data_IF_593152916806
#
_entry.id   IF_593152916806
#
_cell.length_a   1.000
_cell.length_b   1.000
_cell.length_c   1.000
_cell.angle_alpha   90.00
_cell.angle_beta   90.00
_cell.angle_gamma   90.00
#
_symmetry.space_group_name_H-M   'P 1'
#
loop_
_entity.id
_entity.type
_entity.pdbx_description
1 polymer ?
#
# COMPACT_ATOMS: atom_id res chain seq x y z
N UNK A 1 -3.47 28.35 22.51
CA UNK A 1 -3.51 27.97 20.62
C UNK A 1 -4.44 28.54 19.84
N UNK A 2 -4.04 29.58 18.94
CA UNK A 2 -5.53 30.19 18.20
C UNK A 2 -6.35 28.83 16.63
N UNK A 3 -7.06 28.25 17.43
CA UNK A 3 -7.74 27.43 16.60
C UNK A 3 -8.94 27.91 15.22
N UNK A 4 -7.64 27.80 13.71
CA UNK A 4 -8.55 28.68 12.85
C UNK A 4 -9.52 27.63 12.58
N UNK A 5 -10.16 28.19 11.87
CA UNK A 5 -11.33 27.67 11.25
C UNK A 5 -10.90 26.84 9.88
N UNK A 6 -11.51 26.26 9.14
CA UNK A 6 -11.46 25.47 7.97
C UNK A 6 -10.91 25.97 6.95
N UNK A 7 -11.64 27.01 6.62
CA UNK A 7 -10.57 28.13 5.12
C UNK A 7 -9.74 28.43 5.76
N UNK A 8 -9.45 29.35 6.73
CA UNK A 8 -8.14 30.03 6.97
C UNK A 8 -6.82 28.75 6.80
N UNK A 9 -7.33 27.52 7.86
CA UNK A 9 -6.31 26.46 8.05
C UNK A 9 -5.69 26.51 6.89
N UNK A 10 -6.52 26.27 5.85
CA UNK A 10 -6.55 25.83 4.61
C UNK A 10 -5.59 26.88 3.74
N UNK A 11 -6.22 27.86 3.50
CA UNK A 11 -5.16 29.35 3.08
C UNK A 11 -3.63 29.59 3.61
N UNK A 12 -3.47 29.44 4.94
CA UNK A 12 -2.23 29.48 5.88
C UNK A 12 -1.56 28.41 5.69
N UNK A 13 -2.04 27.16 5.77
CA UNK A 13 -1.40 25.91 5.59
C UNK A 13 -0.93 25.77 3.65
N UNK A 14 -1.30 26.11 2.82
CA UNK A 14 -0.81 26.22 1.66
C UNK A 14 0.27 27.27 1.11
N UNK A 15 -0.09 28.42 1.65
CA UNK A 15 0.70 29.56 1.42
C UNK A 15 1.99 29.37 2.42
N UNK A 16 1.76 28.61 3.49
CA UNK A 16 3.22 28.13 4.67
C UNK A 16 3.89 27.05 4.20
N UNK A 17 3.41 26.21 3.34
CA UNK A 17 4.10 25.46 2.31
C UNK A 17 5.27 26.56 1.35
N UNK A 18 4.34 27.23 0.39
CA UNK A 18 5.43 28.19 -0.37
C UNK A 18 6.60 28.92 0.52
N UNK A 19 6.11 29.74 1.63
CA UNK A 19 7.06 30.00 2.35
C UNK A 19 7.94 29.27 2.87
N UNK A 20 8.01 27.95 2.87
CA UNK A 20 8.70 26.96 3.80
C UNK A 20 8.40 26.99 5.20
N UNK A 21 7.56 27.20 5.94
CA UNK A 21 7.25 27.52 7.03
C UNK A 21 6.64 26.73 7.46
N UNK A 22 7.32 25.28 8.21
CA UNK A 22 6.64 24.41 8.75
C UNK A 22 5.87 24.30 10.00
N UNK A 23 6.41 25.19 11.03
CA UNK A 23 5.72 25.79 11.89
C UNK A 23 4.26 25.90 11.85
N UNK A 24 3.97 26.84 10.67
CA UNK A 24 2.28 27.55 10.52
C UNK A 24 1.97 25.99 9.91
N UNK A 25 2.58 25.43 9.11
CA UNK A 25 2.01 24.66 8.20
C UNK A 25 1.30 23.26 9.30
N UNK A 26 2.18 22.87 10.56
CA UNK A 26 1.90 21.62 11.28
C UNK A 26 0.26 22.89 12.42
N UNK A 27 0.53 23.93 12.66
CA UNK A 27 -0.74 24.51 13.21
C UNK A 27 -1.78 24.05 12.01
N UNK A 28 -1.96 24.52 10.78
CA UNK A 28 -2.72 24.53 10.13
C UNK A 28 -3.42 23.11 10.22
N UNK A 29 -2.27 21.96 10.19
CA UNK A 29 -2.99 20.50 10.01
C UNK A 29 -3.83 19.87 10.98
N UNK A 30 -2.84 20.70 12.39
CA UNK A 30 -3.56 19.87 13.84
C UNK A 30 -4.93 20.92 13.55
N UNK A 31 -4.99 22.27 13.56
CA UNK A 31 -6.38 22.67 13.39
C UNK A 31 -7.38 21.89 12.52
N UNK A 32 -7.18 21.63 11.12
CA UNK A 32 -7.62 20.60 10.17
C UNK A 32 -8.31 19.13 10.92
N UNK A 33 -7.37 18.74 11.37
CA UNK A 33 -7.23 17.72 12.04
C UNK A 33 -8.07 17.43 13.81
N UNK A 34 -8.31 18.59 14.28
CA UNK A 34 -9.35 18.77 15.44
C UNK A 34 -10.68 18.95 14.63
N UNK A 35 -10.80 19.74 13.16
CA UNK A 35 -11.70 20.19 12.80
C UNK A 35 -12.65 18.64 12.46
N UNK A 36 -12.06 18.21 11.41
CA UNK A 36 -12.35 16.62 10.83
C UNK A 36 -12.52 15.76 12.47
N UNK A 37 -11.94 15.88 13.29
CA UNK A 37 -12.27 14.71 14.61
C UNK A 37 -13.92 15.18 15.18
N UNK A 38 -13.92 16.70 15.40
CA UNK A 38 -15.34 17.18 15.38
C UNK A 38 -16.43 16.90 14.27
N UNK A 39 -16.32 16.86 13.56
CA UNK A 39 -17.45 16.45 12.71
C UNK A 39 -17.58 15.07 12.79
N UNK A 40 -16.64 14.35 12.44
CA UNK A 40 -16.64 12.49 12.95
C UNK A 40 -17.33 12.22 14.09
N UNK A 41 -17.31 13.13 15.62
CA UNK A 41 -17.81 13.09 16.55
C UNK A 41 -19.37 13.34 16.56
N UNK A 42 -19.18 14.57 15.79
CA UNK A 42 -20.78 15.14 15.49
C UNK A 42 -21.78 14.31 14.11
N UNK A 43 -21.81 13.46 13.68
CA UNK A 43 -21.61 12.30 12.81
C UNK A 43 -21.71 13.32 11.59
N UNK A 44 -21.35 13.94 10.84
CA UNK A 44 -21.10 14.86 9.45
C UNK A 44 -19.96 14.29 8.88
N UNK A 45 -20.10 13.00 8.55
CA UNK A 45 -19.49 12.26 8.32
C UNK A 45 -18.54 12.97 6.68
N UNK A 46 -19.67 13.74 5.79
CA UNK A 46 -19.21 14.23 4.56
C UNK A 46 -18.63 15.10 4.67
N UNK A 47 -18.81 16.31 5.69
CA UNK A 47 -17.74 16.99 5.99
C UNK A 47 -16.25 16.94 6.52
N UNK A 48 -15.80 15.84 7.35
CA UNK A 48 -15.25 15.23 7.63
C UNK A 48 -14.30 14.57 6.55
N UNK A 49 -14.77 13.79 5.69
CA UNK A 49 -14.14 13.64 4.52
C UNK A 49 -14.02 15.03 3.36
N UNK A 50 -14.39 16.09 3.38
CA UNK A 50 -13.99 17.47 2.89
C UNK A 50 -12.57 17.64 3.77
N UNK A 51 -12.92 18.00 5.12
CA UNK A 51 -11.37 18.27 5.64
C UNK A 51 -10.02 17.23 5.70
N UNK A 52 -10.32 16.03 5.34
CA UNK A 52 -9.14 14.87 5.29
C UNK A 52 -8.88 15.33 3.76
N UNK A 53 -9.01 15.76 2.24
CA UNK A 53 -8.87 16.41 1.79
C UNK A 53 -8.32 17.27 1.79
N UNK A 54 -8.73 18.04 2.67
CA UNK A 54 -8.13 19.74 2.39
C UNK A 54 -6.59 19.81 3.11
N UNK A 55 -6.74 18.31 4.46
CA UNK A 55 -4.92 17.81 4.76
C UNK A 55 -4.60 17.18 3.95
N UNK A 56 -4.94 16.48 3.24
CA UNK A 56 -4.19 15.87 2.08
C UNK A 56 -3.34 16.86 0.80
N UNK A 57 -4.54 17.84 0.12
CA UNK A 57 -3.42 18.62 -0.30
C UNK A 57 -2.56 19.59 0.12
N UNK A 58 -2.77 19.74 1.07
CA UNK A 58 -1.40 20.82 1.84
C UNK A 58 -0.41 19.47 2.23
N UNK A 59 -0.59 18.65 2.59
CA UNK A 59 0.41 17.51 2.55
C UNK A 59 0.87 17.54 1.27
N UNK A 60 0.59 16.88 0.78
CA UNK A 60 0.82 16.69 -1.36
C UNK A 60 1.51 17.89 -1.14
N UNK A 61 1.20 19.26 -1.38
CA UNK A 61 2.02 20.31 -1.44
C UNK A 61 3.15 20.12 -0.99
N UNK A 62 3.35 20.09 0.74
CA UNK A 62 4.48 19.98 1.28
C UNK A 62 5.62 19.02 1.30
N UNK A 63 5.19 17.62 0.60
CA UNK A 63 6.01 16.84 -0.03
C UNK A 63 6.84 17.61 -1.29
N UNK A 64 6.30 18.12 -1.87
CA UNK A 64 6.79 18.62 -3.24
C UNK A 64 8.38 19.87 -2.62
N UNK A 65 7.76 20.46 -1.48
CA UNK A 65 8.88 21.16 -0.89
C UNK A 65 9.56 20.26 -0.36
N UNK A 66 9.54 19.14 -0.19
CA UNK A 66 10.67 18.38 0.84
C UNK A 66 10.64 18.06 2.42
N UNK A 67 9.06 18.91 2.79
CA UNK A 67 9.05 19.05 4.45
C UNK A 67 8.91 17.60 4.76
N UNK A 68 9.40 16.58 4.82
CA UNK A 68 9.52 15.20 5.89
C UNK A 68 8.68 15.25 6.58
N UNK A 69 9.23 16.11 7.37
CA UNK A 69 8.20 15.57 9.47
C UNK A 69 6.74 16.29 9.07
N UNK A 70 6.97 17.19 8.20
CA UNK A 70 4.93 17.63 8.00
C UNK A 70 4.62 16.03 7.38
N UNK A 71 5.31 15.80 6.47
CA UNK A 71 4.83 14.52 5.43
C UNK A 71 4.46 13.40 6.54
N UNK A 72 5.41 13.43 7.20
CA UNK A 72 5.15 12.13 8.44
C UNK A 72 3.93 12.36 9.23
N UNK A 73 3.74 13.56 10.21
CA UNK A 73 2.82 14.08 10.85
C UNK A 73 1.53 14.07 9.91
N UNK A 74 0.98 14.46 8.76
CA UNK A 74 -0.02 14.23 8.00
C UNK A 74 -0.53 12.90 8.29
N UNK A 75 0.60 12.04 7.69
CA UNK A 75 0.32 10.56 7.33
C UNK A 75 -0.44 10.08 9.02
N UNK A 76 0.96 10.58 9.71
CA UNK A 76 0.16 9.91 11.62
C UNK A 76 -1.64 10.77 11.61
N UNK A 77 -2.12 11.90 11.29
CA UNK A 77 -3.66 12.61 11.47
C UNK A 77 -4.60 11.66 10.80
N UNK A 78 -4.25 11.20 9.34
CA UNK A 78 -5.05 10.70 8.85
C UNK A 78 -5.33 9.46 9.23
N UNK A 79 -3.78 8.61 9.74
CA UNK A 79 -4.17 7.17 10.54
C UNK A 79 -4.94 7.05 11.93
N UNK A 80 -4.95 8.48 12.14
CA UNK A 80 -6.03 8.55 13.58
C UNK A 80 -7.27 8.92 13.13
N UNK A 81 -7.73 9.60 11.84
CA UNK A 81 -8.70 9.90 11.81
C UNK A 81 -9.65 8.50 11.26
N UNK A 82 -8.99 7.95 11.02
CA UNK A 82 -9.21 6.54 10.06
C UNK A 82 -10.07 5.95 11.25
N UNK A 83 -8.76 5.53 12.72
CA UNK A 83 -9.33 4.84 14.25
C UNK A 83 -10.25 5.21 14.53
N UNK A 84 -11.08 7.00 14.24
CA UNK A 84 -11.69 7.08 14.49
C UNK A 84 -13.47 6.71 14.07
N UNK A 85 -12.93 6.70 12.50
CA UNK A 85 -13.88 6.15 11.13
C UNK A 85 -13.97 4.97 11.75
N UNK A 86 -13.55 3.95 12.12
CA UNK A 86 -13.46 2.90 12.29
C UNK A 86 -14.26 2.59 13.29
N UNK A 87 -14.11 3.23 14.71
CA UNK A 87 -15.09 2.99 15.50
C UNK A 87 -15.94 3.70 15.89
N UNK A 88 -16.45 4.38 14.55
CA UNK A 88 -17.97 5.03 14.93
C UNK A 88 -18.58 4.39 13.73
N UNK A 89 -18.04 3.67 12.82
CA UNK A 89 -18.38 2.67 11.27
C UNK A 89 -18.54 3.55 9.74
N UNK A 90 -17.76 4.23 9.97
CA UNK A 90 -17.37 5.69 9.05
C UNK A 90 -17.00 4.65 7.88
N UNK A 91 -17.71 3.87 6.73
CA UNK A 91 -16.61 2.98 5.83
C UNK A 91 -16.46 4.02 5.28
N UNK A 92 -16.78 5.24 4.80
CA UNK A 92 -16.72 6.27 3.12
C UNK A 92 -15.35 6.90 3.98
N UNK A 93 -15.38 6.95 5.46
CA UNK A 93 -14.15 8.35 5.83
C UNK A 93 -12.89 7.14 6.04
N UNK A 94 -13.29 6.03 6.28
CA UNK A 94 -12.13 4.80 6.64
C UNK A 94 -11.14 4.68 5.19
N UNK A 95 -11.99 4.23 4.20
CA UNK A 95 -11.80 4.60 2.97
C UNK A 95 -10.87 5.66 2.47
N UNK A 96 -11.49 6.28 2.95
CA UNK A 96 -10.57 7.80 2.22
C UNK A 96 -8.85 8.11 2.49
N UNK A 97 -9.50 8.14 4.25
CA UNK A 97 -8.33 8.15 4.74
C UNK A 97 -7.37 7.03 4.15
N UNK A 98 -7.75 5.92 3.83
CA UNK A 98 -6.57 4.69 3.54
C UNK A 98 -6.11 5.44 1.85
N UNK A 99 -7.15 5.47 0.98
CA UNK A 99 -6.89 5.87 -0.20
C UNK A 99 -5.38 7.27 -0.10
N UNK A 100 -6.07 8.51 0.74
CA UNK A 100 -5.36 9.67 0.73
C UNK A 100 -3.73 9.26 1.17
N UNK A 101 -3.79 8.44 2.10
CA UNK A 101 -2.46 8.19 3.05
C UNK A 101 -1.91 7.09 2.02
N UNK A 102 -2.33 6.80 1.23
CA UNK A 102 -1.24 5.36 -0.17
C UNK A 102 -0.65 6.12 -1.50
N UNK A 103 -1.28 7.61 -1.65
CA UNK A 103 -0.91 8.44 -2.73
C UNK A 103 -0.41 9.78 -2.16
N UNK A 104 -0.26 9.70 -0.66
CA UNK A 104 0.94 11.15 0.15
C UNK A 104 2.22 9.94 0.43
N UNK A 105 1.83 8.64 0.53
CA UNK A 105 2.82 7.70 0.84
C UNK A 105 3.82 7.46 -1.02
N UNK A 106 3.33 7.19 -1.48
CA UNK A 106 3.61 6.97 -3.18
C UNK A 106 3.97 9.09 -3.53
N UNK A 107 3.33 9.69 -3.17
CA UNK A 107 4.04 10.86 -3.65
C UNK A 107 4.92 11.07 -2.77
N UNK A 108 5.73 11.04 -1.43
CA UNK A 108 6.80 10.97 -0.77
C UNK A 108 7.95 10.12 -1.09
N UNK A 109 7.66 9.18 -1.61
CA UNK A 109 8.24 7.80 -2.36
C UNK A 109 9.02 8.28 -3.22
N UNK A 110 8.02 8.87 -4.43
CA UNK A 110 8.31 9.60 -5.65
C UNK A 110 9.30 10.77 -5.54
N UNK A 111 9.15 11.85 -4.39
CA UNK A 111 10.12 12.85 -3.64
C UNK A 111 11.25 12.46 -2.99
N UNK A 112 11.88 11.13 -3.35
CA UNK A 112 12.65 10.71 -2.45
C UNK A 112 12.73 11.05 -0.96
N UNK A 113 11.42 11.27 0.31
CA UNK A 113 11.42 11.05 1.18
C UNK A 113 10.89 9.55 1.85
N UNK A 114 11.52 8.96 2.52
CA UNK A 114 11.97 7.22 2.66
C UNK A 114 11.14 7.02 3.36
N UNK A 115 11.40 8.01 4.88
CA UNK A 115 10.62 7.54 6.01
C UNK A 115 9.22 8.33 6.19
N UNK A 116 8.97 9.12 5.14
CA UNK A 116 7.72 9.47 4.79
C UNK A 116 6.68 8.32 4.14
N UNK A 117 7.51 7.87 3.26
CA UNK A 117 7.19 6.79 2.50
C UNK A 117 6.57 5.75 3.36
N UNK A 118 7.89 5.32 4.03
CA UNK A 118 7.53 4.03 5.47
C UNK A 118 6.54 3.89 6.20
N UNK A 119 6.01 5.60 6.52
CA UNK A 119 5.23 5.90 7.67
C UNK A 119 4.46 5.62 7.07
N UNK A 120 3.59 6.15 5.77
CA UNK A 120 2.71 5.36 4.81
C UNK A 120 2.03 4.30 4.64
N UNK A 121 3.10 3.29 4.60
CA UNK A 121 2.64 1.90 3.94
C UNK A 121 2.87 1.46 5.71
N UNK A 122 3.12 1.58 6.75
CA UNK A 122 3.12 1.21 7.85
C UNK A 122 1.70 1.99 8.37
N UNK A 123 1.80 2.92 8.10
CA UNK A 123 0.01 3.83 8.70
C UNK A 123 -1.31 2.70 8.02
N UNK A 124 -1.07 2.77 6.45
CA UNK A 124 -2.17 1.73 6.00
C UNK A 124 -2.35 0.47 6.25
N UNK A 125 -1.00 -0.08 6.75
CA UNK A 125 -1.29 -1.53 7.36
C UNK A 125 -2.11 -1.31 8.90
N UNK A 126 -2.09 -0.10 9.63
CA UNK A 126 -2.68 -0.17 10.61
C UNK A 126 -4.62 -0.28 10.32
N UNK A 127 -4.03 1.00 9.13
CA UNK A 127 -5.87 1.10 8.95
C UNK A 127 -6.03 -0.39 8.24
N UNK A 128 -5.40 -1.14 7.83
CA UNK A 128 -6.16 -2.37 7.07
C UNK A 128 -6.82 -3.35 8.35
N UNK A 129 -5.79 -3.15 9.51
CA UNK A 129 -6.09 -4.29 10.39
C UNK A 129 -7.60 -4.04 11.50
N UNK A 130 -8.25 -2.54 11.04
CA UNK A 130 -9.50 -2.04 11.51
C UNK A 130 -10.44 -2.55 11.40
N UNK A 131 -10.47 -3.36 10.47
CA UNK A 131 -11.41 -4.11 9.51
C UNK A 131 -11.09 -5.86 9.08
N UNK A 132 -11.64 -6.16 9.19
CA UNK A 132 -11.30 -7.74 8.49
C UNK A 132 -11.77 -7.72 7.13
N UNK A 133 -10.88 -8.63 6.52
CA UNK A 133 -10.56 -8.93 4.63
C UNK A 133 -12.39 -9.00 4.25
N UNK A 134 -12.57 -10.34 4.99
CA UNK A 134 -14.45 -10.51 5.00
C UNK A 134 -15.72 -9.43 4.82
N UNK A 135 -14.98 -8.12 5.46
CA UNK A 135 -16.06 -6.90 5.81
C UNK A 135 -15.64 -5.65 4.62
N UNK A 136 -14.83 -6.17 3.74
CA UNK A 136 -14.16 -5.37 2.43
C UNK A 136 -14.64 -5.37 1.46
N UNK A 137 -15.19 -4.89 0.64
CA UNK A 137 -15.71 -4.99 -1.06
C UNK A 137 -14.17 -5.63 -1.17
N UNK A 138 -14.01 -6.72 -2.72
CA UNK A 138 -13.01 -6.85 -3.58
C UNK A 138 -12.40 -5.41 -4.37
N UNK A 139 -13.12 -4.37 -4.48
CA UNK A 139 -12.32 -3.39 -5.10
C UNK A 139 -11.26 -2.56 -3.99
N UNK A 140 -11.81 -2.83 -2.74
CA UNK A 140 -11.22 -1.71 -1.28
C UNK A 140 -10.08 -2.86 -1.17
N UNK A 141 -10.33 -4.01 -0.97
CA UNK A 141 -8.68 -5.11 -1.17
C UNK A 141 -7.71 -4.62 -2.07
N UNK A 142 -8.59 -4.91 -3.68
CA UNK A 142 -7.24 -4.18 -4.43
C UNK A 142 -6.63 -3.11 -4.73
N UNK A 143 -7.53 -1.88 -4.58
CA UNK A 143 -6.95 -0.58 -4.06
C UNK A 143 -6.47 -0.52 -2.67
N UNK A 144 -6.10 -1.15 -1.70
CA UNK A 144 -5.11 -1.00 -0.85
C UNK A 144 -3.38 -1.59 -1.57
N UNK A 145 -3.95 -3.05 -2.23
CA UNK A 145 -2.94 -4.05 -2.85
C UNK A 145 -2.09 -2.14 -3.68
N UNK A 146 -2.61 -1.59 -4.57
CA UNK A 146 -1.96 -1.28 -5.38
C UNK A 146 -1.40 0.16 -4.71
N UNK A 147 -1.81 0.72 -3.85
CA UNK A 147 -1.22 1.44 -3.54
C UNK A 147 -0.46 1.24 -2.81
N UNK A 148 -0.22 -0.14 -2.08
CA UNK A 148 1.11 -0.56 -1.48
C UNK A 148 1.98 -0.89 -3.12
N UNK A 149 1.61 -0.89 -3.80
CA UNK A 149 2.97 -1.16 -4.68
C UNK A 149 2.93 0.10 -5.23
N UNK A 150 2.17 0.86 -5.70
CA UNK A 150 2.60 2.16 -6.61
C UNK A 150 3.81 2.73 -5.01
N UNK A 151 3.75 2.35 -3.98
CA UNK A 151 4.56 3.12 -2.90
C UNK A 151 6.15 2.36 -2.75
N UNK A 152 5.75 1.04 -2.87
CA UNK A 152 7.08 0.05 -3.69
C UNK A 152 8.12 0.68 -4.26
N UNK A 153 6.81 0.87 -5.70
CA UNK A 153 7.50 1.05 -6.81
C UNK A 153 8.20 2.10 -7.25
N UNK A 154 7.59 3.18 -6.32
CA UNK A 154 8.24 4.91 -6.45
C UNK A 154 9.48 4.26 -5.52
N UNK A 155 9.46 3.94 -4.67
CA UNK A 155 10.88 4.06 -3.44
C UNK A 155 11.87 3.13 -4.21
N UNK A 156 11.62 2.16 -5.06
CA UNK A 156 12.20 1.24 -6.02
C UNK A 156 13.33 2.39 -6.90
N UNK A 157 12.33 2.98 -7.69
CA UNK A 157 12.93 3.92 -9.22
C UNK A 157 13.98 4.70 -8.29
N UNK A 158 13.45 5.45 -6.88
CA UNK A 158 14.47 6.54 -6.12
C UNK A 158 15.40 5.77 -5.28
N UNK A 159 15.46 4.26 -5.42
CA UNK A 159 16.69 4.10 -4.86
C UNK A 159 16.12 3.83 -3.31
N UNK A 160 15.06 3.36 -3.12
CA UNK A 160 15.04 3.82 -1.32
C UNK A 160 14.17 2.24 -0.92
N UNK A 161 15.58 1.33 -0.79
CA UNK A 161 15.69 -0.13 -0.45
C UNK A 161 14.62 -0.62 0.82
N UNK A 162 14.46 0.97 1.79
CA UNK A 162 14.39 0.15 2.85
C UNK A 162 12.76 0.66 3.18
N UNK A 163 12.47 1.39 2.04
CA UNK A 163 11.01 1.83 1.95
C UNK A 163 10.16 0.76 0.86
N UNK A 164 11.14 0.39 -0.11
CA UNK A 164 10.46 -0.99 -1.52
C UNK A 164 10.33 -1.90 -0.37
N UNK A 165 11.24 -2.36 0.90
CA UNK A 165 11.33 -3.47 1.54
C UNK A 165 9.93 -2.95 2.49
N UNK A 166 9.53 -2.12 3.30
CA UNK A 166 8.40 -1.84 3.92
C UNK A 166 7.49 -2.26 3.05
N UNK A 167 7.26 -1.85 2.26
CA UNK A 167 6.27 -1.77 0.49
C UNK A 167 5.61 -3.40 1.30
N UNK A 168 6.92 -3.99 0.18
CA UNK A 168 6.49 -5.42 0.30
C UNK A 168 6.71 -6.46 1.79
N UNK A 169 6.54 -6.00 2.08
CA UNK A 169 6.41 -6.75 3.93
C UNK A 169 4.62 -6.31 3.97
N UNK A 170 4.54 -5.16 3.83
CA UNK A 170 2.69 -4.72 4.42
C UNK A 170 2.43 -5.74 3.30
N UNK A 171 2.51 -5.59 1.48
CA UNK A 171 1.88 -6.14 0.60
C UNK A 171 1.85 -7.78 0.88
N UNK A 172 2.74 -8.45 1.41
CA UNK A 172 3.03 -9.65 1.69
C UNK A 172 2.14 -9.79 3.29
N UNK A 173 2.15 -9.24 4.06
CA UNK A 173 1.11 -9.60 4.97
C UNK A 173 -0.81 -9.39 4.46
N UNK A 174 -0.99 -8.87 3.60
CA UNK A 174 -2.06 -8.80 2.56
C UNK A 174 -2.32 -9.57 2.39
N UNK A 175 -1.58 -10.37 1.40
CA UNK A 175 -1.65 -11.68 0.89
C UNK A 175 -1.83 -12.98 1.64
N UNK A 176 -1.09 -13.23 2.80
CA UNK A 176 -1.08 -14.05 3.84
C UNK A 176 -2.16 -13.96 4.00
N UNK A 177 -3.57 -12.93 4.87
CA UNK A 177 -4.67 -12.17 5.03
C UNK A 177 -5.82 -12.70 3.82
N UNK A 178 -5.73 -12.29 3.22
CA UNK A 178 -6.66 -12.71 1.82
C UNK A 178 -6.69 -14.49 1.29
N UNK A 179 -5.19 -14.69 1.23
CA UNK A 179 -5.29 -16.20 1.08
C UNK A 179 -6.15 -17.32 2.56
N UNK A 180 -5.90 -16.84 4.01
CA UNK A 180 -5.92 -17.07 4.73
C UNK A 180 -7.62 -16.84 4.90
N UNK A 181 -8.42 -16.12 4.40
CA UNK A 181 -9.62 -15.78 4.66
C UNK A 181 -10.39 -16.71 2.79
N UNK A 182 -9.58 -17.54 2.28
CA UNK A 182 -9.99 -18.08 1.07
C UNK A 182 -10.19 -17.13 -0.06
N UNK A 183 -9.86 -15.56 -0.23
CA UNK A 183 -10.46 -14.78 -1.17
C UNK A 183 -9.34 -14.96 -2.28
N UNK A 184 -9.61 -15.95 -2.92
CA UNK A 184 -8.69 -16.48 -4.02
C UNK A 184 -8.31 -15.28 -4.90
N UNK A 185 -9.14 -13.88 -5.77
CA UNK A 185 -9.20 -13.69 -6.73
C UNK A 185 -8.00 -12.34 -6.10
N UNK A 186 -8.21 -11.89 -4.55
CA UNK A 186 -7.82 -10.90 -3.97
C UNK A 186 -6.34 -11.73 -3.94
N UNK A 187 -5.74 -12.84 -3.39
CA UNK A 187 -4.89 -13.64 -3.66
C UNK A 187 -3.48 -13.50 -4.23
N UNK A 188 -4.27 -14.04 -5.63
CA UNK A 188 -3.85 -13.68 -7.20
C UNK A 188 -3.66 -12.40 -7.36
N UNK A 189 -4.41 -11.31 -7.18
CA UNK A 189 -3.86 -9.45 -7.17
C UNK A 189 -2.75 -9.75 -6.66
N UNK A 190 -2.80 -9.51 -5.63
CA UNK A 190 -1.69 -9.52 -4.67
C UNK A 190 -0.11 -9.86 -4.95
N UNK A 191 -0.06 -11.44 -5.33
CA UNK A 191 0.97 -12.32 -6.12
C UNK A 191 1.08 -11.07 -7.33
N UNK A 192 0.33 -11.07 -8.20
CA UNK A 192 0.80 -10.25 -9.22
C UNK A 192 1.39 -8.87 -8.94
N UNK A 193 1.24 -7.86 -7.68
CA UNK A 193 1.69 -7.16 -7.83
C UNK A 193 2.97 -7.08 -6.89
N UNK A 194 2.86 -8.11 -6.16
CA UNK A 194 4.90 -8.60 -5.52
C UNK A 194 5.30 -9.02 -6.77
N UNK A 195 4.88 -9.77 -8.06
CA UNK A 195 6.02 -9.98 -8.96
C UNK A 195 6.15 -8.35 -9.91
N UNK A 196 5.43 -7.63 -9.91
CA UNK A 196 5.09 -6.85 -10.47
C UNK A 196 6.85 -5.86 -9.93
N UNK A 197 6.70 -5.37 -7.82
CA UNK A 197 7.75 -4.87 -7.79
C UNK A 197 9.07 -5.62 -7.44
N UNK A 198 8.68 -7.57 -6.94
CA UNK A 198 10.13 -8.04 -7.52
C UNK A 198 10.88 -7.90 -8.57
N UNK A 199 9.97 -7.56 -10.12
CA UNK A 199 10.94 -7.25 -10.98
C UNK A 199 11.37 -5.88 -11.42
N UNK A 200 10.77 -5.16 -10.27
CA UNK A 200 11.89 -3.43 -10.37
C UNK A 200 12.94 -4.00 -9.35
N UNK A 201 12.49 -4.55 -8.71
CA UNK A 201 13.93 -4.86 -7.30
C UNK A 201 15.11 -5.46 -8.22
N UNK A 202 14.62 -6.49 -9.17
CA UNK A 202 15.45 -7.32 -9.63
C UNK A 202 16.42 -6.15 -11.19
N UNK A 203 15.90 -5.31 -10.94
CA UNK A 203 16.11 -4.52 -12.04
C UNK A 203 17.26 -3.11 -11.63
N UNK A 204 16.87 -2.78 -10.49
CA UNK A 204 17.45 -2.01 -9.68
C UNK A 204 18.64 -2.93 -8.72
N UNK A 205 19.39 -3.89 -8.98
CA UNK A 205 19.95 -4.64 -8.03
C UNK A 205 20.02 -4.56 -6.49
N UNK A 206 18.38 -5.03 -6.22
CA UNK A 206 18.07 -4.83 -4.62
C UNK A 206 17.45 -6.51 -4.33
N UNK A 207 18.72 -7.22 -3.81
CA UNK A 207 18.93 -8.21 -4.07
C UNK A 207 18.38 -8.57 -2.46
N UNK A 208 18.67 -7.80 -1.64
CA UNK A 208 17.36 -8.19 -0.20
C UNK A 208 15.98 -8.51 -0.38
N UNK A 209 15.48 -6.84 -1.14
CA UNK A 209 14.11 -6.68 -1.41
C UNK A 209 13.65 -7.68 -2.59
N UNK A 210 14.33 -8.32 -3.84
CA UNK A 210 13.75 -9.39 -4.16
C UNK A 210 13.54 -10.41 -3.88
N UNK A 211 14.79 -10.52 -2.96
CA UNK A 211 14.54 -12.05 -1.93
C UNK A 211 13.29 -11.99 -0.81
N UNK A 212 12.85 -10.83 -0.38
CA UNK A 212 11.49 -10.79 0.80
C UNK A 212 10.38 -10.84 -0.41
N UNK A 213 10.29 -10.82 -1.23
CA UNK A 213 9.32 -10.69 -2.55
C UNK A 213 9.23 -12.19 -2.48
N UNK A 214 10.36 -12.71 -2.80
CA UNK A 214 10.31 -14.27 -2.83
C UNK A 214 9.72 -14.99 -1.94
N UNK A 215 10.02 -14.44 -0.48
CA UNK A 215 9.44 -15.25 0.81
C UNK A 215 7.76 -14.74 0.76
N UNK A 216 7.33 -13.38 0.50
CA UNK A 216 6.50 -12.88 0.78
C UNK A 216 5.49 -14.01 0.03
N UNK A 217 5.75 -14.09 -2.00
CA UNK A 217 4.93 -15.11 -2.48
C UNK A 217 4.98 -16.21 -2.33
N UNK A 218 6.67 -17.15 -1.40
CA UNK A 218 6.12 -18.10 -0.77
C UNK A 218 5.01 -18.71 0.33
N UNK A 219 4.93 -17.65 1.31
CA UNK A 219 3.60 -17.68 2.11
C UNK A 219 2.48 -17.66 1.93
N UNK A 220 2.38 -17.07 0.81
CA UNK A 220 0.83 -16.25 0.68
C UNK A 220 0.49 -18.15 -0.18
N UNK A 221 1.94 -18.26 -1.33
CA UNK A 221 1.02 -19.39 -2.08
C UNK A 221 0.86 -21.00 -0.89
N UNK A 222 1.74 -21.03 -0.14
CA UNK A 222 1.27 -21.79 1.05
C UNK A 222 -0.02 -22.07 2.14
N UNK A 223 -0.18 -20.53 2.29
CA UNK A 223 -1.64 -20.81 2.62
C UNK A 223 -2.68 -20.98 1.59
N UNK A 224 -2.36 -20.75 0.39
CA UNK A 224 -3.13 -20.57 -0.74
C UNK A 224 -3.81 -22.11 -0.91
N UNK A 225 -2.32 -23.18 -0.73
CA UNK A 225 -2.69 -24.50 -0.97
C UNK A 225 -3.32 -25.26 0.34
N UNK A 226 -3.00 -24.76 1.54
CA UNK A 226 -3.87 -25.03 2.55
C UNK A 226 -5.17 -24.84 2.85
N UNK A 227 -5.39 -23.79 2.29
CA UNK A 227 -7.11 -23.12 2.00
C UNK A 227 -7.56 -23.84 0.74
N UNK A 228 -6.80 -24.65 -0.35
CA UNK A 228 -7.43 -24.74 -1.28
C UNK A 228 -7.70 -24.44 -2.77
N UNK A 229 -6.90 -23.20 -2.62
CA UNK A 229 -7.11 -21.87 -3.55
C UNK A 229 -5.94 -22.53 -4.90
N UNK A 230 -6.02 -23.19 -5.69
CA UNK A 230 -5.28 -24.54 -6.69
C UNK A 230 -4.94 -22.69 -8.08
N UNK A 231 -6.02 -21.86 -8.46
CA UNK A 231 -5.49 -20.77 -9.06
C UNK A 231 -4.55 -20.13 -8.17
N UNK A 232 -4.77 -19.29 -7.35
CA UNK A 232 -3.48 -18.72 -6.23
C UNK A 232 -1.98 -19.61 -5.98
N UNK A 233 -1.76 -20.76 -5.59
CA UNK A 233 -1.00 -21.16 -5.16
C UNK A 233 0.01 -21.52 -6.74
N UNK A 234 -0.71 -21.83 -7.88
CA UNK A 234 -0.02 -21.90 -9.27
C UNK A 234 0.26 -20.51 -9.26
N UNK A 235 -0.42 -19.46 -9.79
CA UNK A 235 -0.05 -18.83 -9.74
C UNK A 235 1.60 -18.28 -9.12
N UNK A 236 1.54 -18.19 -7.56
CA UNK A 236 2.50 -18.27 -6.85
C UNK A 236 4.01 -18.75 -7.38
N UNK A 237 3.58 -19.90 -8.09
CA UNK A 237 4.91 -20.62 -8.56
C UNK A 237 5.19 -19.88 -9.82
N UNK A 238 4.33 -19.84 -10.96
CA UNK A 238 4.80 -18.82 -11.75
C UNK A 238 5.55 -17.54 -11.49
N UNK A 239 5.23 -16.59 -10.47
CA UNK A 239 5.65 -15.36 -10.27
C UNK A 239 6.97 -15.73 -10.11
N UNK A 240 7.45 -17.14 -8.89
CA UNK A 240 8.65 -17.20 -9.00
C UNK A 240 9.71 -17.82 -9.34
N UNK A 241 9.08 -18.60 -10.62
CA UNK A 241 10.13 -18.86 -12.00
C UNK A 241 10.48 -17.48 -11.98
N UNK A 242 9.34 -16.78 -12.60
CA UNK A 242 9.46 -15.46 -13.39
C UNK A 242 11.02 -14.69 -12.47
N UNK A 243 10.45 -14.46 -11.45
CA UNK A 243 11.51 -13.87 -10.34
C UNK A 243 13.06 -14.24 -10.26
N UNK A 244 12.96 -15.93 -10.12
CA UNK A 244 14.13 -16.68 -10.13
C UNK A 244 14.99 -16.47 -11.87
N UNK A 245 14.31 -16.28 -12.88
CA UNK A 245 14.45 -16.20 -14.00
C UNK A 245 15.39 -14.42 -14.22
N UNK A 246 14.44 -13.64 -13.66
CA UNK A 246 14.88 -11.79 -13.01
C UNK A 246 16.48 -11.92 -12.87
N UNK A 247 16.38 -12.71 -11.72
CA UNK A 247 17.60 -12.80 -10.41
C UNK A 247 18.82 -13.08 -11.04
N UNK A 248 18.85 -14.42 -11.95
CA UNK A 248 19.49 -15.06 -12.22
C UNK A 248 20.41 -13.91 -13.64
N UNK A 249 19.50 -13.28 -14.38
CA UNK A 249 19.85 -12.32 -15.61
C UNK A 249 20.37 -11.24 -14.96
N UNK A 250 20.35 -10.76 -13.80
CA UNK A 250 20.63 -9.77 -13.39
C UNK A 250 21.65 -9.90 -11.95
N UNK A 251 22.18 -11.08 -12.07
CA UNK A 251 23.31 -11.63 -11.19
C UNK A 251 23.35 -11.24 -10.10
N UNK A 252 22.39 -11.47 -9.82
CA UNK A 252 21.94 -11.37 -7.89
C UNK A 252 22.43 -12.41 -7.61
N UNK A 253 23.16 -12.12 -5.90
CA UNK A 253 23.86 -13.37 -5.26
C UNK A 253 23.32 -14.19 -4.42
N UNK A 254 21.66 -13.80 -3.82
CA UNK A 254 20.91 -14.50 -2.76
C UNK A 254 19.33 -14.82 -3.47
N UNK A 255 18.79 -13.59 -4.19
CA UNK A 255 17.79 -13.64 -4.86
C UNK A 255 17.45 -14.80 -5.74
N UNK A 256 18.31 -15.31 -6.76
CA UNK A 256 18.21 -16.41 -7.13
C UNK A 256 17.98 -18.23 -6.47
N UNK A 257 18.78 -18.03 -5.24
CA UNK A 257 18.73 -19.39 -4.30
C UNK A 257 17.59 -19.45 -3.32
N UNK A 258 17.19 -18.08 -3.27
CA UNK A 258 15.75 -17.56 -1.98
C UNK A 258 14.28 -18.24 -2.95
N UNK A 259 14.57 -17.77 -4.37
CA UNK A 259 13.31 -18.02 -5.36
C UNK A 259 13.54 -20.13 -5.74
N UNK A 260 14.35 -20.35 -5.92
CA UNK A 260 14.78 -21.69 -5.53
C UNK A 260 14.26 -22.21 -4.39
N UNK A 261 14.75 -21.87 -3.68
CA UNK A 261 14.10 -23.09 -2.61
C UNK A 261 12.65 -22.23 -1.79
N UNK A 262 12.35 -21.52 -2.31
CA UNK A 262 10.98 -20.53 -1.86
C UNK A 262 9.80 -22.15 -3.34
N UNK A 263 10.58 -21.87 -4.76
CA UNK A 263 9.70 -22.62 -5.80
C UNK A 263 9.41 -24.39 -5.27
N UNK A 264 11.07 -24.84 -4.33
CA UNK A 264 11.11 -26.44 -3.93
C UNK A 264 10.05 -26.39 -3.01
N UNK A 265 9.62 -26.00 -2.25
CA UNK A 265 8.65 -25.67 -1.14
C UNK A 265 7.17 -26.06 -1.92
N UNK A 266 6.86 -25.83 -2.90
CA UNK A 266 5.88 -25.90 -3.77
C UNK A 266 5.63 -27.41 -4.54
N UNK A 267 6.75 -28.30 -4.10
CA UNK A 267 6.61 -29.65 -5.02
C UNK A 267 5.52 -30.60 -4.62
N UNK A 268 4.36 -30.74 -4.74
CA UNK A 268 3.51 -31.45 -4.53
C UNK A 268 2.50 -31.93 -5.71
N UNK A 269 2.40 -33.41 -5.47
CA UNK A 269 1.89 -34.32 -6.55
C UNK A 269 0.02 -33.92 -6.53
N UNK A 270 -0.08 -33.71 -7.79
CA UNK A 270 -1.92 -33.31 -7.73
C UNK A 270 -1.88 -32.44 -9.01
N UNK A 271 -0.92 -30.80 -8.99
CA UNK A 271 -1.27 -29.63 -10.04
C UNK A 271 -0.65 -29.75 -11.13
N UNK A 272 -1.17 -31.12 -11.81
CA UNK A 272 -1.20 -30.94 -13.15
C UNK A 272 -1.24 -29.83 -13.66
N UNK A 273 0.09 -29.15 -14.89
CA UNK A 273 0.12 -28.19 -15.87
C UNK A 273 -1.44 -28.05 -16.14
N UNK A 274 -2.75 -27.84 -15.97
CA UNK A 274 -3.76 -27.70 -16.33
C UNK A 274 -3.40 -26.01 -17.19
N UNK A 275 -3.19 -25.73 -18.25
CA UNK A 275 -2.33 -24.76 -19.06
C UNK A 275 -3.10 -23.29 -18.28
N UNK A 276 -2.24 -22.82 -18.03
CA UNK A 276 -2.45 -21.17 -17.96
C UNK A 276 -3.96 -20.76 -18.00
N UNK A 277 -4.62 -20.22 -16.57
CA UNK A 277 -6.07 -20.00 -16.92
C UNK A 277 -6.27 -18.57 -16.76
N UNK A 278 -5.77 -18.41 -18.12
CA UNK A 278 -5.04 -16.97 -18.91
C UNK A 278 -6.48 -16.14 -18.47
N UNK A 279 -8.12 -16.66 -18.98
CA UNK A 279 -9.25 -16.06 -18.72
C UNK A 279 -9.02 -15.50 -17.41
N UNK A 280 -9.01 -16.26 -16.25
CA UNK A 280 -8.72 -15.51 -14.78
C UNK A 280 -7.73 -14.70 -14.61
N UNK A 281 -7.15 -15.08 -14.84
CA UNK A 281 -5.65 -13.80 -14.71
C UNK A 281 -5.92 -12.60 -15.61
N UNK A 282 -6.66 -12.71 -16.97
CA UNK A 282 -6.93 -11.48 -17.36
C UNK A 282 -8.16 -10.38 -16.69
N UNK A 283 -9.22 -11.35 -16.14
CA UNK A 283 -9.49 -10.43 -15.37
C UNK A 283 -9.58 -10.13 -14.29
N UNK A 284 -8.42 -10.78 -13.79
CA UNK A 284 -8.03 -10.09 -12.68
C UNK A 284 -7.03 -8.66 -12.51
N UNK A 285 -6.66 -8.36 -13.91
CA UNK A 285 -6.01 -7.47 -14.16
C UNK A 285 -6.78 -6.28 -14.83
N UNK A 286 -7.71 -7.00 -15.52
CA UNK A 286 -8.45 -5.88 -15.89
C UNK A 286 -9.56 -4.92 -14.87
N UNK A 287 -9.69 -5.96 -13.27
CA UNK A 287 -10.01 -5.97 -12.28
C UNK A 287 -9.09 -4.58 -11.66
N UNK A 288 -7.85 -5.11 -11.54
CA UNK A 288 -6.58 -4.23 -10.97
C UNK A 288 -6.88 -2.67 -11.79
N UNK A 289 -6.63 -3.00 -12.97
CA UNK A 289 -7.26 -1.46 -13.78
C UNK A 289 -8.57 -0.52 -13.83
N UNK A 290 -9.70 -1.36 -13.74
CA UNK A 290 -10.45 -0.55 -13.34
C UNK A 290 -10.15 -0.35 -11.69
N UNK A 291 -9.95 -0.58 -11.12
CA UNK A 291 -10.07 -0.08 -9.47
C UNK A 291 -8.98 1.27 -9.42
N UNK A 292 -7.53 0.55 -10.16
CA UNK A 292 -6.06 2.25 -10.35
C UNK A 292 -7.36 3.41 -10.60
N UNK A 293 -7.87 3.21 -12.38
CA UNK A 293 -8.97 4.24 -12.68
C UNK A 293 -9.68 5.27 -11.70
N UNK A 294 -9.71 4.61 -10.72
CA UNK A 294 -10.90 5.12 -9.51
C UNK A 294 -10.20 5.70 -8.21
N UNK A 295 -8.64 5.47 -8.64
CA UNK A 295 -7.73 5.95 -7.58
C UNK A 295 -7.22 7.31 -8.09
#
# INVERSE_FOLDING_TARGET
>A
MITLNEAEAVDIGLSSVEEKNESKVFQALDSLTGIAEDFLSENEEADAGRVILSISDIAQAAVQEGMELVTINSILALGKLAKIAAKKGYGTVLNRTMVETGKLGRTAASNSLEAGSKVAATTMMEIWNLSSPEKKDQEEIVAFSLLLRDIGSAAAVQGMEDALLNAITCLGEVGKKVASESLEDETISTILLLEEIGKLAAEKYFDKALSSVALSIEDTGKLSLKNKLHEAALQSQWALETLKVQAEEKVLTNSPIVTEMALDSFKFPGVTETGENTGKLQEIKELQKKVYSSL
#
